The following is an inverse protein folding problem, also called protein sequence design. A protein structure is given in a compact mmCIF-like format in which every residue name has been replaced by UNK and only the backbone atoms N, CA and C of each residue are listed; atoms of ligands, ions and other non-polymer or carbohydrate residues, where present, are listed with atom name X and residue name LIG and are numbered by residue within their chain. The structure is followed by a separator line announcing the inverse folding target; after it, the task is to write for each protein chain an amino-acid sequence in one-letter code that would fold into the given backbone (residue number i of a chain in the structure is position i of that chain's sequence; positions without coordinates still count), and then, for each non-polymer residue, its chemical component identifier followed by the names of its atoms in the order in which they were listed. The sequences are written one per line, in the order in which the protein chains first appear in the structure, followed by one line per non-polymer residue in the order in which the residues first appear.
data_IF_733558207223
#
_entry.id   IF_733558207223
#
_cell.length_a   1.000
_cell.length_b   1.000
_cell.length_c   1.000
_cell.angle_alpha   90.00
_cell.angle_beta   90.00
_cell.angle_gamma   90.00
#
_symmetry.space_group_name_H-M   'P 1'
#
loop_
_entity.id
_entity.type
_entity.pdbx_description
1 polymer ?
#
# COMPACT_ATOMS: atom_id res chain seq x y z
N UNK A 1 -4.81 11.14 -1.19
CA UNK A 1 -5.00 10.97 0.25
C UNK A 1 -4.24 10.13 1.02
N UNK A 2 -3.98 9.09 0.27
CA UNK A 2 -3.03 7.76 1.19
C UNK A 2 -1.84 8.41 1.66
N UNK A 3 -1.14 9.91 1.32
CA UNK A 3 0.08 10.29 2.26
C UNK A 3 -0.85 10.68 3.56
N UNK A 4 -1.99 11.53 3.10
CA UNK A 4 -2.42 12.18 4.78
C UNK A 4 -2.79 11.13 5.60
N UNK A 5 -3.33 9.97 4.92
CA UNK A 5 -3.81 8.74 5.93
C UNK A 5 -2.40 7.96 6.85
N UNK A 6 -1.45 8.34 5.65
CA UNK A 6 0.28 8.08 6.35
C UNK A 6 1.13 8.68 7.51
N UNK A 7 0.81 10.10 6.91
CA UNK A 7 0.71 11.22 8.07
C UNK A 7 0.17 10.54 9.76
N UNK A 8 -1.15 10.74 9.20
CA UNK A 8 -1.85 10.49 10.47
C UNK A 8 -1.26 9.24 11.51
N UNK A 9 -1.34 7.59 10.53
CA UNK A 9 -0.20 6.62 10.95
C UNK A 9 0.71 6.75 11.98
N UNK A 10 1.35 7.80 11.19
CA UNK A 10 2.70 8.03 11.71
C UNK A 10 2.24 9.00 13.03
N UNK A 11 1.90 10.22 13.25
CA UNK A 11 1.65 10.39 14.61
C UNK A 11 1.19 10.06 15.13
N UNK A 12 -0.06 8.90 14.94
CA UNK A 12 -0.52 8.46 16.59
C UNK A 12 0.17 7.50 16.45
N UNK A 13 1.22 6.58 16.18
CA UNK A 13 2.42 5.98 16.20
C UNK A 13 3.39 6.03 17.24
N UNK A 14 3.69 7.57 17.02
CA UNK A 14 4.30 8.56 17.77
C UNK A 14 3.98 8.44 19.48
N UNK A 15 2.50 8.98 18.87
CA UNK A 15 2.04 9.29 20.43
C UNK A 15 1.78 7.54 21.49
N UNK A 16 1.33 6.82 20.76
CA UNK A 16 1.69 5.33 21.02
C UNK A 16 2.70 4.85 21.91
N UNK A 17 3.72 5.49 21.37
CA UNK A 17 5.21 5.42 21.52
C UNK A 17 5.55 5.50 23.29
N UNK A 18 5.03 6.77 23.90
CA UNK A 18 4.70 7.38 24.61
C UNK A 18 4.18 7.12 25.60
N UNK A 19 2.86 6.58 25.21
CA UNK A 19 1.87 5.74 25.73
C UNK A 19 2.69 4.58 26.37
N UNK A 20 3.03 3.72 25.48
CA UNK A 20 3.41 2.28 25.89
C UNK A 20 4.80 2.88 26.79
N UNK A 21 5.61 4.06 26.67
CA UNK A 21 6.91 4.07 27.39
C UNK A 21 6.19 4.40 29.04
N UNK A 22 4.92 5.26 29.15
CA UNK A 22 4.73 5.91 30.42
C UNK A 22 3.54 4.71 31.17
N UNK A 23 2.91 3.98 30.34
CA UNK A 23 2.31 3.01 31.10
C UNK A 23 2.96 1.51 31.74
N UNK A 24 4.14 1.72 30.77
CA UNK A 24 5.04 0.26 31.16
C UNK A 24 6.07 0.73 32.95
N UNK A 25 6.15 2.00 32.99
CA UNK A 25 6.96 2.91 34.08
C UNK A 25 5.96 3.01 35.19
N UNK A 26 4.58 2.88 34.94
CA UNK A 26 3.71 2.95 36.02
C UNK A 26 3.39 1.31 36.44
N UNK A 27 2.96 0.70 35.52
CA UNK A 27 2.91 -0.99 35.76
C UNK A 27 4.16 -1.42 36.99
N UNK A 28 4.94 -0.88 36.08
CA UNK A 28 6.92 -1.50 36.92
C UNK A 28 6.57 -0.92 38.43
N UNK A 29 6.54 -0.06 38.92
CA UNK A 29 6.42 0.82 40.02
C UNK A 29 5.24 0.59 40.72
N UNK A 30 3.93 0.32 40.34
CA UNK A 30 2.70 -0.31 41.19
C UNK A 30 3.12 -1.53 41.36
N UNK A 31 3.06 -2.26 40.50
CA UNK A 31 3.87 -4.21 40.82
C UNK A 31 5.00 -4.38 41.44
N UNK A 32 5.66 -3.69 41.70
CA UNK A 32 6.77 -3.97 42.28
C UNK A 32 8.28 -5.51 41.32
N UNK A 33 7.57 -5.10 39.84
CA UNK A 33 8.14 -6.34 39.15
C UNK A 33 9.52 -5.76 38.39
N UNK A 34 10.71 -6.12 38.53
CA UNK A 34 11.61 -6.30 37.42
C UNK A 34 11.33 -6.66 36.40
N UNK A 35 11.47 -5.40 35.19
CA UNK A 35 11.04 -5.05 33.90
C UNK A 35 12.21 -5.77 33.12
N UNK A 36 12.07 -7.04 32.41
CA UNK A 36 13.01 -8.08 31.42
C UNK A 36 13.65 -6.84 30.55
N UNK A 37 12.93 -5.87 29.77
CA UNK A 37 13.62 -5.03 29.48
C UNK A 37 13.22 -3.14 29.38
N UNK A 38 14.14 -2.87 28.94
CA UNK A 38 13.88 -1.29 29.08
C UNK A 38 12.59 -0.54 28.65
N UNK A 39 11.78 0.53 29.36
CA UNK A 39 10.42 0.90 29.21
C UNK A 39 10.34 1.01 27.37
N UNK A 40 11.38 1.96 26.62
CA UNK A 40 11.58 2.09 25.71
C UNK A 40 10.88 0.84 24.31
N UNK A 41 11.51 -0.37 24.96
CA UNK A 41 10.79 -1.42 23.87
C UNK A 41 9.90 -1.75 23.93
N UNK A 42 9.11 -1.21 25.24
CA UNK A 42 7.23 -1.44 24.91
C UNK A 42 6.49 -0.54 24.67
N UNK A 43 7.24 0.72 24.01
CA UNK A 43 7.07 1.32 23.37
C UNK A 43 7.45 1.38 21.84
N UNK A 44 8.23 0.64 21.53
CA UNK A 44 8.34 -0.16 19.98
C UNK A 44 7.73 -0.24 19.86
N UNK A 45 7.48 -1.80 21.00
CA UNK A 45 6.57 -2.64 20.79
C UNK A 45 5.23 -2.20 20.04
N UNK A 46 4.47 -1.47 20.93
CA UNK A 46 3.52 -0.97 20.24
C UNK A 46 2.95 0.24 19.36
N UNK A 47 4.59 0.65 19.01
CA UNK A 47 4.56 1.35 17.25
C UNK A 47 4.63 0.12 16.31
N UNK A 48 5.27 -0.81 16.37
CA UNK A 48 5.32 -2.03 15.23
C UNK A 48 4.32 -2.81 15.19
N UNK A 49 3.61 -3.09 16.60
CA UNK A 49 2.43 -3.79 16.16
C UNK A 49 0.98 -3.32 15.86
N UNK A 50 1.26 -1.78 15.80
CA UNK A 50 0.19 -1.11 14.93
C UNK A 50 0.31 -0.49 14.00
N UNK A 51 1.59 -0.07 13.26
CA UNK A 51 2.00 0.48 12.25
C UNK A 51 2.07 -0.29 11.33
N UNK A 52 2.73 -1.58 11.16
CA UNK A 52 2.82 -2.89 10.01
C UNK A 52 1.37 -2.90 9.49
N UNK A 53 -0.10 -3.65 10.36
CA UNK A 53 -0.88 -3.77 9.85
C UNK A 53 -1.58 -3.17 9.11
N UNK A 54 -1.39 -2.05 9.83
CA UNK A 54 -2.17 -0.35 8.98
C UNK A 54 -1.31 -0.07 7.92
N UNK A 55 -0.09 -0.27 7.78
CA UNK A 55 0.50 0.18 5.95
C UNK A 55 0.25 -0.90 5.64
N UNK A 56 0.37 -2.37 5.90
CA UNK A 56 0.21 -3.26 5.03
C UNK A 56 -0.80 -3.37 4.58
N UNK A 57 -1.99 -2.93 5.27
CA UNK A 57 -3.63 -3.10 4.44
C UNK A 57 -3.58 -1.68 3.92
N UNK A 58 -3.33 -0.59 4.10
CA UNK A 58 -3.18 0.52 3.49
C UNK A 58 -2.80 -0.05 1.78
N UNK A 59 -1.52 -0.24 1.80
CA UNK A 59 -0.54 -0.92 0.75
C UNK A 59 -1.66 -1.60 -0.32
N UNK A 60 -2.21 -2.63 0.62
CA UNK A 60 -2.96 -3.88 -0.10
C UNK A 60 -4.40 -3.04 -1.07
N UNK A 61 -4.86 -1.86 0.31
CA UNK A 61 -6.55 -1.82 -0.63
C UNK A 61 -5.78 -0.59 -2.04
N UNK A 62 -4.88 0.14 -1.50
CA UNK A 62 -4.35 0.77 -2.65
C UNK A 62 -3.74 0.32 -3.89
N UNK A 63 -3.53 -0.79 -3.85
CA UNK A 63 -3.15 -1.86 -5.03
C UNK A 63 -4.65 -2.12 -5.66
N UNK A 64 -5.35 -2.48 -4.50
CA UNK A 64 -6.87 -3.46 -5.51
C UNK A 64 -8.04 -2.41 -5.73
N UNK A 65 -8.21 -1.10 -4.60
CA UNK A 65 -9.06 -0.35 -5.14
C UNK A 65 -9.34 0.00 -6.59
N UNK A 66 -8.16 0.47 -7.04
CA UNK A 66 -8.29 0.88 -8.45
C UNK A 66 -9.13 -0.16 -9.36
N UNK A 67 -8.68 -1.69 -9.43
CA UNK A 67 -8.86 -2.59 -10.24
C UNK A 67 -10.09 -3.01 -9.62
N UNK A 68 -10.76 -3.04 -8.71
CA UNK A 68 -12.02 -3.51 -8.32
C UNK A 68 -13.02 -2.29 -8.42
N UNK A 69 -12.84 -1.00 -8.28
CA UNK A 69 -13.18 0.20 -8.72
C UNK A 69 -13.94 0.41 -10.25
N UNK A 70 -12.86 -0.22 -11.27
CA UNK A 70 -13.08 0.08 -12.39
C UNK A 70 -13.91 -1.46 -13.72
N UNK A 71 -13.44 -2.33 -12.37
CA UNK A 71 -14.63 -3.60 -12.65
C UNK A 71 -16.26 -3.45 -12.43
N UNK A 72 -16.35 -2.48 -11.50
CA UNK A 72 -17.58 -2.29 -10.97
C UNK A 72 -18.18 -1.34 -11.88
N UNK A 73 -17.32 -0.34 -12.61
CA UNK A 73 -17.82 1.03 -13.32
C UNK A 73 -17.98 0.55 -14.50
N UNK A 74 -17.03 -0.54 -15.14
CA UNK A 74 -17.62 -0.72 -16.35
C UNK A 74 -18.56 -2.11 -16.48
N UNK A 75 -18.98 -2.76 -15.57
CA UNK A 75 -20.14 -3.46 -15.18
C UNK A 75 -21.75 -2.52 -15.43
N UNK A 76 -21.51 -1.58 -14.48
CA UNK A 76 -22.74 -0.61 -14.14
C UNK A 76 -22.63 0.38 -15.86
N UNK A 77 -21.53 0.50 -16.57
CA UNK A 77 -22.08 1.18 -17.35
C UNK A 77 -22.83 0.09 -18.34
N UNK A 78 -22.29 -1.49 -18.76
CA UNK A 78 -23.06 -2.04 -19.54
C UNK A 78 -24.54 -1.99 -19.30
N UNK A 79 -24.66 -2.29 -18.12
CA UNK A 79 -26.16 -2.22 -17.53
C UNK A 79 -27.05 -1.49 -17.29
N UNK A 80 -26.38 -0.12 -17.69
CA UNK A 80 -26.87 0.93 -18.07
C UNK A 80 -26.84 1.08 -19.75
N UNK A 81 -26.47 -0.07 -20.43
CA UNK A 81 -26.87 0.20 -22.09
C UNK A 81 -25.49 0.46 -22.92
N UNK A 82 -24.43 0.59 -22.46
CA UNK A 82 -23.08 0.87 -23.02
C UNK A 82 -22.46 -0.32 -23.22
N UNK A 83 -22.37 -0.87 -24.84
CA UNK A 83 -21.95 -2.05 -25.68
C UNK A 83 -20.72 -2.12 -25.62
N UNK A 84 -19.91 -2.40 -25.25
CA UNK A 84 -18.28 -3.28 -25.24
C UNK A 84 -18.06 -4.37 -26.32
N UNK A 85 -17.63 -3.95 -27.78
CA UNK A 85 -17.02 -5.15 -28.66
C UNK A 85 -15.69 -6.05 -27.88
N UNK A 86 -14.87 -4.70 -27.38
CA UNK A 86 -13.18 -5.37 -26.91
C UNK A 86 -12.99 -4.77 -25.22
N UNK A 87 -12.58 -5.10 -24.87
CA UNK A 87 -11.61 -4.73 -23.21
C UNK A 87 -11.06 -3.44 -23.98
N UNK A 88 -10.30 -3.12 -25.19
CA UNK A 88 -9.63 -1.63 -25.22
C UNK A 88 -10.90 -0.57 -25.08
N UNK A 89 -12.24 -0.62 -25.70
CA UNK A 89 -13.61 -0.37 -25.59
C UNK A 89 -14.07 0.39 -24.29
N UNK A 90 -13.88 -0.67 -23.62
CA UNK A 90 -14.25 -0.62 -21.90
C UNK A 90 -13.33 -0.03 -21.35
N UNK A 91 -12.10 0.02 -21.86
CA UNK A 91 -10.61 1.23 -20.86
C UNK A 91 -11.24 2.17 -21.27
N UNK A 92 -11.55 2.81 -22.42
CA UNK A 92 -11.91 3.74 -23.15
C UNK A 92 -13.06 4.27 -22.35
N UNK A 93 -14.02 3.61 -22.50
CA UNK A 93 -15.26 4.23 -21.71
C UNK A 93 -14.82 4.55 -19.79
N UNK A 94 -14.13 3.97 -19.40
CA UNK A 94 -13.69 3.94 -17.87
C UNK A 94 -12.96 5.01 -17.66
N UNK A 95 -11.97 5.63 -19.03
CA UNK A 95 -11.01 6.44 -18.80
C UNK A 95 -11.89 7.88 -19.13
N UNK A 96 -12.73 7.70 -20.14
CA UNK A 96 -13.86 9.09 -20.16
C UNK A 96 -14.67 8.96 -19.32
N UNK A 97 -15.68 8.32 -18.70
CA UNK A 97 -16.58 8.02 -16.89
C UNK A 97 -15.24 9.09 -16.15
N UNK A 98 -14.04 8.64 -15.91
CA UNK A 98 -13.06 9.25 -14.61
C UNK A 98 -12.33 10.66 -15.29
N UNK A 99 -12.46 10.72 -16.63
CA UNK A 99 -12.45 12.36 -16.72
C UNK A 99 -13.49 13.38 -16.52
N UNK A 100 -14.93 12.85 -17.07
CA UNK A 100 -15.73 13.08 -16.97
C UNK A 100 -15.97 13.87 -15.56
N UNK A 101 -15.99 12.76 -14.19
CA UNK A 101 -15.70 12.62 -12.91
C UNK A 101 -14.92 13.92 -12.51
N UNK A 102 -13.14 14.03 -13.16
CA UNK A 102 -12.21 15.03 -13.11
C UNK A 102 -12.22 16.73 -13.74
N UNK A 103 -13.56 16.64 -14.24
CA UNK A 103 -13.91 17.84 -15.12
C UNK A 103 -12.81 17.86 -16.57
N UNK A 104 -12.42 17.15 -16.87
CA UNK A 104 -11.13 16.89 -17.87
C UNK A 104 -11.52 16.77 -18.89
N UNK A 105 -12.99 15.97 -19.06
CA UNK A 105 -13.06 15.81 -20.26
C UNK A 105 -14.34 17.39 -21.04
N UNK A 106 -13.94 17.10 -22.59
CA UNK A 106 -14.46 18.37 -23.25
C UNK A 106 -15.43 18.01 -24.33
N UNK A 107 -15.53 16.85 -24.78
CA UNK A 107 -16.59 15.82 -25.45
C UNK A 107 -18.08 16.31 -25.07
N UNK A 108 -19.10 15.58 -26.22
CA UNK A 108 -20.51 15.38 -25.69
C UNK A 108 -20.41 14.37 -24.38
N UNK A 109 -21.31 14.72 -23.53
CA UNK A 109 -21.55 13.33 -22.46
C UNK A 109 -22.70 12.85 -22.78
N UNK A 110 -22.97 11.80 -23.27
CA UNK A 110 -23.87 10.92 -23.03
C UNK A 110 -24.63 10.87 -21.95
N UNK A 111 -26.10 10.69 -21.71
CA UNK A 111 -26.59 10.46 -20.62
C UNK A 111 -26.10 9.28 -19.44
N UNK A 112 -25.90 7.94 -20.40
CA UNK A 112 -24.80 7.00 -19.88
C UNK A 112 -24.15 7.54 -18.74
N UNK A 113 -23.01 8.00 -19.63
CA UNK A 113 -21.52 8.27 -19.40
C UNK A 113 -21.52 9.21 -18.06
N UNK A 114 -22.66 10.56 -18.30
CA UNK A 114 -22.74 11.02 -16.92
C UNK A 114 -23.44 10.58 -15.43
N UNK A 115 -24.90 9.26 -15.95
CA UNK A 115 -25.13 8.53 -14.46
C UNK A 115 -24.19 7.36 -14.17
N UNK A 116 -23.41 6.77 -15.06
CA UNK A 116 -22.18 6.58 -15.05
C UNK A 116 -20.73 7.31 -14.26
N UNK A 117 -20.59 8.16 -14.42
CA UNK A 117 -19.84 9.16 -13.76
C UNK A 117 -19.98 9.46 -12.77
N UNK A 118 -20.95 9.52 -11.96
CA UNK A 118 -21.92 10.10 -10.36
C UNK A 118 -21.90 8.90 -9.62
N UNK A 119 -22.18 7.40 -10.29
CA UNK A 119 -21.80 5.98 -9.98
C UNK A 119 -20.25 6.05 -9.34
N UNK A 120 -19.58 6.70 -10.48
CA UNK A 120 -18.23 6.25 -10.20
C UNK A 120 -17.46 7.31 -8.60
N UNK A 121 -18.07 8.75 -8.72
CA UNK A 121 -17.88 9.28 -7.77
C UNK A 121 -18.97 8.55 -6.18
N UNK A 122 -19.75 8.44 -6.22
CA UNK A 122 -20.56 7.39 -5.06
C UNK A 122 -19.44 6.21 -4.83
N UNK A 123 -18.80 5.48 -5.83
CA UNK A 123 -18.39 4.61 -5.24
C UNK A 123 -17.14 4.95 -5.03
N UNK A 124 -16.43 5.95 -5.79
CA UNK A 124 -14.69 6.24 -5.11
C UNK A 124 -15.33 6.69 -3.09
N UNK A 125 -16.26 7.72 -3.26
CA UNK A 125 -16.40 7.58 -1.53
C UNK A 125 -16.43 6.75 -0.59
N UNK A 126 -17.33 5.90 -1.85
CA UNK A 126 -17.63 4.47 -0.42
C UNK A 126 -16.30 3.74 0.04
N UNK A 127 -15.19 3.40 -0.98
CA UNK A 127 -14.31 2.82 -0.91
C UNK A 127 -13.58 3.20 -0.26
N UNK A 128 -13.31 5.07 -0.16
CA UNK A 128 -12.61 6.14 0.62
C UNK A 128 -12.93 6.09 1.86
N UNK A 129 -14.52 6.12 2.13
CA UNK A 129 -14.73 6.38 3.96
C UNK A 129 -14.46 4.19 3.92
N UNK A 130 -14.90 2.97 3.44
CA UNK A 130 -14.90 1.89 4.12
C UNK A 130 -13.21 2.00 4.62
N UNK A 131 -12.32 1.95 3.41
CA UNK A 131 -10.58 2.18 3.72
C UNK A 131 -10.28 3.19 5.11
N UNK A 132 -10.96 4.19 5.30
CA UNK A 132 -10.35 4.97 7.09
C UNK A 132 -11.33 3.85 8.01
N UNK A 133 -12.15 3.47 7.58
CA UNK A 133 -13.11 2.86 8.64
C UNK A 133 -12.36 1.77 9.07
N UNK A 134 -11.35 1.20 8.03
CA UNK A 134 -11.03 -0.44 8.38
C UNK A 134 -10.02 0.16 8.98
N UNK A 135 -9.13 0.95 8.42
CA UNK A 135 -7.82 1.23 9.00
C UNK A 135 -7.83 1.76 10.57
N UNK A 136 -8.78 2.41 11.45
CA UNK A 136 -9.04 2.81 12.20
C UNK A 136 -9.22 1.22 13.15
N UNK A 137 -10.25 0.34 12.46
CA UNK A 137 -10.48 -0.63 13.03
C UNK A 137 -9.30 -1.61 13.58
N UNK A 138 -8.21 -1.42 12.43
CA UNK A 138 -7.09 -2.01 12.77
C UNK A 138 -6.60 -1.87 14.06
N UNK A 139 -6.32 -0.49 13.70
CA UNK A 139 -5.43 0.04 14.74
C UNK A 139 -5.81 0.30 16.47
N UNK A 140 -7.12 0.35 16.61
CA UNK A 140 -7.62 0.09 17.86
C UNK A 140 -7.73 -1.59 18.04
N UNK A 141 -7.98 -2.40 17.21
CA UNK A 141 -7.87 -4.20 18.07
C UNK A 141 -6.09 -4.29 18.30
N UNK A 142 -5.14 -3.71 16.82
CA UNK A 142 -3.66 -3.98 17.30
C UNK A 142 -3.14 -3.44 18.93
N UNK A 143 -3.94 -1.97 18.99
CA UNK A 143 -3.96 -1.60 20.61
C UNK A 143 -4.24 -2.53 21.65
N UNK A 144 -5.12 -2.85 21.70
CA UNK A 144 -5.82 -3.69 22.15
C UNK A 144 -5.38 -5.26 22.24
N UNK A 145 -4.89 -5.70 21.27
CA UNK A 145 -3.80 -6.61 21.34
C UNK A 145 -2.49 -6.92 22.10
N UNK A 146 -1.50 -5.42 21.89
CA UNK A 146 -0.58 -5.44 22.00
C UNK A 146 -0.59 -4.85 23.55
N UNK A 147 -1.78 -4.25 24.40
CA UNK A 147 -1.88 -4.15 25.55
C UNK A 147 -2.08 -4.99 26.14
N UNK A 148 -2.82 -6.01 26.33
CA UNK A 148 -2.96 -7.44 26.66
C UNK A 148 -1.70 -8.17 26.75
N UNK A 149 -0.96 -8.22 25.37
CA UNK A 149 0.40 -8.62 25.58
C UNK A 149 1.75 -8.36 26.79
N UNK A 150 1.79 -6.99 26.54
CA UNK A 150 2.47 -6.52 27.12
C UNK A 150 2.05 -7.01 28.80
N UNK A 151 0.88 -6.72 29.24
CA UNK A 151 0.49 -7.54 30.75
C UNK A 151 0.95 -8.85 30.89
N UNK A 152 0.86 -9.69 30.35
CA UNK A 152 1.51 -11.26 29.89
C UNK A 152 2.45 -11.59 30.15
N UNK A 153 3.47 -10.99 29.05
CA UNK A 153 4.58 -11.40 28.64
C UNK A 153 5.66 -9.90 28.81
N UNK A 154 6.49 -10.48 29.41
CA UNK A 154 8.15 -9.25 29.64
C UNK A 154 9.16 -9.41 28.67
N UNK A 155 8.75 -10.12 27.53
CA UNK A 155 9.65 -10.20 26.51
C UNK A 155 9.66 -9.34 25.23
N UNK A 156 8.78 -8.12 25.50
CA UNK A 156 8.91 -7.25 24.39
C UNK A 156 10.18 -6.96 23.92
N UNK A 157 11.10 -6.93 24.09
CA UNK A 157 12.80 -6.53 23.29
C UNK A 157 12.78 -7.83 22.28
N UNK A 158 12.40 -8.92 23.15
CA UNK A 158 12.65 -10.60 22.42
C UNK A 158 11.81 -10.25 20.59
N UNK A 159 10.34 -9.74 20.85
CA UNK A 159 9.34 -9.45 20.18
C UNK A 159 9.70 -8.55 19.02
N UNK A 160 9.88 -7.37 19.40
CA UNK A 160 10.67 -6.12 18.68
C UNK A 160 11.60 -6.85 17.68
N UNK A 161 12.56 -7.30 18.59
CA UNK A 161 13.94 -7.77 17.70
C UNK A 161 13.63 -8.83 16.27
N UNK A 162 12.37 -9.80 16.96
CA UNK A 162 12.21 -10.49 15.68
C UNK A 162 11.62 -9.78 14.48
N UNK A 163 10.59 -9.01 14.51
CA UNK A 163 10.13 -8.09 14.13
C UNK A 163 11.03 -7.43 13.11
N UNK A 164 11.64 -6.53 13.50
CA UNK A 164 12.95 -5.74 13.53
C UNK A 164 13.84 -7.10 12.18
N UNK A 165 14.24 -8.11 12.09
CA UNK A 165 15.17 -9.13 11.83
C UNK A 165 14.19 -9.40 10.76
N UNK A 166 12.89 -9.47 10.93
CA UNK A 166 11.94 -9.81 9.60
C UNK A 166 11.87 -8.56 8.78
N UNK A 167 12.08 -7.64 9.02
CA UNK A 167 11.59 -6.65 8.38
C UNK A 167 12.80 -6.22 7.37
N UNK A 168 13.76 -6.16 8.03
CA UNK A 168 15.34 -6.23 7.51
C UNK A 168 15.49 -7.30 6.51
N UNK A 169 15.06 -8.85 6.77
CA UNK A 169 15.00 -9.80 6.06
C UNK A 169 14.24 -9.23 4.45
N UNK A 170 13.12 -8.85 5.17
CA UNK A 170 12.40 -8.65 3.75
C UNK A 170 12.86 -7.80 2.76
N UNK A 171 13.23 -6.59 3.38
CA UNK A 171 14.23 -5.64 2.81
C UNK A 171 15.09 -5.98 1.71
N UNK A 172 15.86 -6.51 2.26
CA UNK A 172 17.33 -7.18 1.71
C UNK A 172 16.49 -8.30 0.50
N UNK A 173 15.96 -9.29 0.76
CA UNK A 173 15.29 -9.79 -0.43
C UNK A 173 14.22 -9.12 -1.55
N UNK A 174 13.78 -7.83 -1.14
CA UNK A 174 13.06 -6.62 -2.00
C UNK A 174 14.56 -6.51 -2.93
N UNK A 175 15.53 -5.61 -2.42
CA UNK A 175 16.75 -5.60 -2.90
C UNK A 175 16.87 -6.27 -3.68
N UNK A 176 17.41 -7.43 -3.68
CA UNK A 176 18.01 -8.60 -4.79
C UNK A 176 17.28 -8.56 -5.64
N UNK A 177 15.59 -9.55 -5.72
CA UNK A 177 15.10 -9.36 -6.65
C UNK A 177 14.74 -8.13 -7.29
N UNK A 178 15.03 -7.00 -7.25
CA UNK A 178 15.03 -5.60 -7.65
C UNK A 178 16.42 -5.71 -8.57
N UNK A 179 17.60 -6.06 -8.03
CA UNK A 179 18.54 -6.23 -8.71
C UNK A 179 18.34 -7.05 -9.83
N UNK A 180 18.42 -8.07 -9.61
CA UNK A 180 17.69 -9.41 -10.53
C UNK A 180 16.83 -9.15 -11.84
N UNK A 181 15.77 -8.18 -11.50
CA UNK A 181 15.37 -7.48 -12.77
C UNK A 181 15.64 -6.72 -13.37
N UNK A 182 16.61 -6.09 -12.83
CA UNK A 182 17.12 -4.74 -13.66
C UNK A 182 18.45 -5.37 -14.53
N UNK A 183 19.03 -6.53 -14.26
CA UNK A 183 20.03 -7.77 -14.47
C UNK A 183 19.29 -8.01 -16.19
N UNK A 184 18.02 -8.77 -15.82
CA UNK A 184 17.39 -9.51 -16.78
C UNK A 184 16.65 -8.64 -17.92
N UNK A 185 16.17 -7.46 -17.30
CA UNK A 185 15.85 -6.17 -18.35
C UNK A 185 17.07 -6.28 -19.04
N UNK A 186 18.24 -5.53 -19.04
CA UNK A 186 19.30 -5.32 -19.65
C UNK A 186 19.48 -6.53 -20.44
N UNK A 187 19.22 -7.72 -20.28
CA UNK A 187 20.17 -8.94 -20.75
C UNK A 187 19.12 -9.09 -22.28
N UNK A 188 18.16 -8.88 -21.75
CA UNK A 188 16.97 -8.93 -22.50
C UNK A 188 16.66 -8.08 -23.87
N UNK A 189 17.04 -6.39 -23.48
CA UNK A 189 17.01 -5.67 -24.28
C UNK A 189 18.64 -5.62 -25.09
N UNK A 190 19.67 -5.94 -24.73
CA UNK A 190 20.92 -6.75 -25.23
C UNK A 190 20.72 -7.94 -26.18
N UNK A 191 20.15 -8.58 -25.95
CA UNK A 191 19.64 -9.40 -27.21
C UNK A 191 18.78 -9.36 -27.98
N UNK A 192 18.08 -8.80 -27.61
CA UNK A 192 16.98 -7.87 -28.45
C UNK A 192 17.93 -7.16 -29.89
N UNK A 193 18.95 -6.19 -29.46
CA UNK A 193 19.87 -5.30 -30.41
C UNK A 193 20.92 -6.13 -30.58
N UNK A 194 21.31 -7.04 -30.11
CA UNK A 194 22.00 -8.22 -30.93
C UNK A 194 21.48 -8.95 -31.81
N UNK A 195 19.86 -9.34 -31.79
CA UNK A 195 19.67 -10.07 -33.38
C UNK A 195 19.24 -9.23 -34.24
N UNK A 196 19.22 -7.82 -34.10
CA UNK A 196 19.73 -7.10 -35.47
C UNK A 196 20.66 -6.52 -36.08
N UNK A 197 21.46 -6.08 -34.77
CA UNK A 197 22.74 -5.60 -35.16
C UNK A 197 23.91 -6.82 -35.01
N UNK A 198 24.38 -6.98 -35.65
CA UNK A 198 25.70 -8.28 -35.45
C UNK A 198 26.88 -7.83 -34.42
N UNK A 199 27.32 -8.58 -33.65
CA UNK A 199 27.98 -8.32 -32.65
C UNK A 199 29.40 -8.03 -33.04
N UNK A 200 30.12 -8.38 -34.16
CA UNK A 200 31.28 -8.03 -34.84
C UNK A 200 31.35 -6.76 -35.10
N UNK A 201 30.12 -6.05 -35.92
CA UNK A 201 30.14 -5.23 -36.51
C UNK A 201 30.38 -3.86 -35.32
N UNK A 202 29.42 -4.28 -34.21
CA UNK A 202 29.09 -3.57 -33.44
C UNK A 202 30.37 -3.12 -32.45
N UNK A 203 31.57 -4.37 -31.92
CA UNK A 203 32.58 -3.85 -31.66
C UNK A 203 33.83 -3.23 -32.53
N UNK A 204 33.57 -3.46 -33.66
CA UNK A 204 34.68 -2.84 -34.45
C UNK A 204 34.32 -2.44 -35.81
N UNK A 205 33.26 -2.57 -35.95
CA UNK A 205 32.72 -1.35 -36.90
C UNK A 205 33.50 0.21 -36.79
N UNK A 206 33.95 0.83 -38.00
CA UNK A 206 34.21 1.90 -38.02
C UNK A 206 33.29 2.95 -38.02
N UNK A 207 32.46 2.42 -38.72
CA UNK A 207 31.24 3.60 -39.62
C UNK A 207 30.19 3.39 -38.32
N UNK A 208 30.04 4.68 -37.47
CA UNK A 208 29.00 4.80 -36.88
C UNK A 208 27.97 5.61 -36.80
N UNK A 209 27.16 5.39 -38.07
CA UNK A 209 26.00 5.95 -38.77
C UNK A 209 24.16 5.65 -38.36
#
# INVERSE_FOLDING_TARGET
MNFVLIFLITIFSLSLFFYGRSKTKSISIQKNIKLNALPKFYGYYLVLWCSIPALVFLTVWSLFEPVIIKSIIIETAANQGAVFNDKNEANLIYEKIKAIHLGTYFGDIDSILKESAISYAKFLNLFTNSKIVLIFAIIIASVIYSLKKIKNNNKARDDVEVILKGLLFASSLIAILTTLGIIFSLLFESIKFFSVINIFDYLFGTNWS
#
